data_IF_075132738078
#
_entry.id   IF_075132738078
#
_cell.length_a   1.000
_cell.length_b   1.000
_cell.length_c   1.000
_cell.angle_alpha   90.00
_cell.angle_beta   90.00
_cell.angle_gamma   90.00
#
_symmetry.space_group_name_H-M   'P 1'
#
loop_
_entity.id
_entity.type
_entity.pdbx_description
1 polymer ?
#
# COMPACT_ATOMS: atom_id res chain seq x y z
N UNK A 1 35.77 10.54 -9.03
CA UNK A 1 36.27 9.08 -8.22
C UNK A 1 35.38 8.05 -8.84
N UNK A 2 36.00 6.77 -8.90
CA UNK A 2 34.82 5.60 -8.98
C UNK A 2 34.42 5.34 -8.34
N UNK A 3 32.57 5.63 -8.32
CA UNK A 3 32.02 4.98 -7.33
C UNK A 3 32.00 3.28 -6.92
N UNK A 4 32.59 2.97 -5.96
CA UNK A 4 32.74 1.65 -5.54
C UNK A 4 31.57 1.17 -5.00
N UNK A 5 30.18 1.16 -5.65
CA UNK A 5 29.52 -0.15 -5.75
C UNK A 5 29.46 -1.42 -4.62
N UNK A 6 28.86 -1.04 -3.67
CA UNK A 6 29.15 -2.23 -2.93
C UNK A 6 28.09 -3.13 -3.15
N UNK A 7 28.25 -4.04 -4.40
CA UNK A 7 27.57 -5.03 -4.56
C UNK A 7 26.89 -6.42 -3.65
N UNK A 8 27.97 -7.02 -2.95
CA UNK A 8 27.55 -7.64 -1.87
C UNK A 8 27.19 -6.78 -0.30
N UNK A 9 27.40 -5.96 0.09
CA UNK A 9 26.27 -5.49 1.03
C UNK A 9 25.49 -4.96 0.42
N UNK A 10 24.48 -4.53 -0.74
CA UNK A 10 23.79 -4.85 -1.12
C UNK A 10 22.65 -5.78 -1.69
N UNK A 11 23.10 -7.12 -1.95
CA UNK A 11 22.89 -8.24 -1.98
C UNK A 11 22.63 -9.06 -0.68
N UNK A 12 23.44 -8.35 0.55
CA UNK A 12 23.55 -8.63 1.76
C UNK A 12 21.90 -7.97 1.89
N UNK A 13 22.08 -6.89 1.82
CA UNK A 13 20.37 -6.16 2.37
C UNK A 13 19.24 -6.59 1.86
N UNK A 14 19.09 -7.23 0.45
CA UNK A 14 18.14 -7.87 -0.47
C UNK A 14 18.03 -9.67 0.05
N UNK A 15 19.04 -10.14 0.80
CA UNK A 15 18.68 -11.26 1.32
C UNK A 15 17.98 -10.83 2.48
N UNK A 16 17.98 -10.47 3.21
CA UNK A 16 17.40 -10.41 4.41
C UNK A 16 15.75 -9.96 4.24
N UNK A 17 15.25 -9.53 3.25
CA UNK A 17 13.83 -9.11 2.97
C UNK A 17 13.44 -10.56 2.76
N UNK A 18 14.40 -11.53 2.17
CA UNK A 18 13.62 -13.05 1.46
C UNK A 18 13.15 -13.77 2.91
N UNK A 19 14.04 -13.26 4.06
CA UNK A 19 13.58 -13.93 5.18
C UNK A 19 12.60 -13.43 6.11
N UNK A 20 12.88 -12.03 6.01
CA UNK A 20 11.47 -10.89 6.69
C UNK A 20 10.12 -11.92 6.26
N UNK A 21 9.58 -12.46 7.30
CA UNK A 21 8.18 -12.75 7.14
C UNK A 21 7.27 -11.42 7.77
N UNK A 22 6.52 -11.25 7.04
CA UNK A 22 5.38 -9.95 7.24
C UNK A 22 4.84 -10.15 8.95
N UNK A 23 4.82 -9.07 9.63
CA UNK A 23 4.56 -8.82 11.09
C UNK A 23 3.15 -9.01 10.94
N UNK A 24 2.62 -8.73 10.26
CA UNK A 24 0.98 -9.37 10.25
C UNK A 24 0.83 -10.38 10.49
N UNK A 25 1.09 -11.08 9.40
CA UNK A 25 0.83 -12.62 9.62
C UNK A 25 1.08 -13.30 10.56
N UNK A 26 2.59 -12.85 11.23
CA UNK A 26 2.73 -13.63 12.61
C UNK A 26 2.34 -13.34 13.30
N UNK A 27 1.36 -12.19 13.41
CA UNK A 27 0.64 -11.80 14.57
C UNK A 27 -0.74 -12.72 14.92
N UNK A 28 -0.93 -12.97 13.05
CA UNK A 28 -2.40 -14.51 13.38
C UNK A 28 -2.04 -15.58 13.37
N UNK A 29 -0.51 -16.09 13.98
CA UNK A 29 0.59 -17.51 13.84
C UNK A 29 0.10 -17.87 12.72
N UNK A 30 -0.07 -17.14 11.70
CA UNK A 30 -0.13 -18.00 10.60
C UNK A 30 1.37 -19.16 10.37
N UNK A 31 0.99 -20.45 10.00
CA UNK A 31 2.29 -21.17 9.96
C UNK A 31 3.45 -20.86 8.97
N UNK A 32 3.13 -20.43 8.08
CA UNK A 32 4.36 -20.31 6.68
C UNK A 32 3.80 -19.11 6.17
N UNK A 33 4.22 -18.31 6.68
CA UNK A 33 3.65 -16.49 6.56
C UNK A 33 4.57 -16.37 5.39
N UNK A 34 4.15 -15.60 4.21
CA UNK A 34 5.18 -15.11 3.60
C UNK A 34 5.87 -13.98 3.81
N UNK A 35 7.35 -13.51 3.23
CA UNK A 35 8.32 -12.69 3.73
C UNK A 35 8.16 -11.17 2.85
N UNK A 36 8.67 -10.84 2.68
CA UNK A 36 8.71 -9.25 2.43
C UNK A 36 8.84 -8.91 0.63
N UNK A 37 10.14 -9.81 0.15
CA UNK A 37 9.97 -10.17 -0.90
C UNK A 37 8.97 -10.49 -1.76
N UNK A 38 8.20 -11.74 -1.31
CA UNK A 38 7.01 -12.41 -1.97
C UNK A 38 6.14 -11.82 -2.21
N UNK A 39 5.82 -10.80 -0.95
CA UNK A 39 4.99 -9.75 -1.43
C UNK A 39 5.22 -8.55 -2.52
N UNK A 40 6.02 -8.30 -2.42
CA UNK A 40 6.80 -7.38 -3.40
C UNK A 40 6.97 -7.78 -4.74
N UNK A 41 7.21 -9.10 -4.82
CA UNK A 41 7.59 -9.91 -6.04
C UNK A 41 5.55 -9.97 -7.14
N UNK A 42 4.71 -10.59 -5.98
CA UNK A 42 3.38 -10.75 -6.49
C UNK A 42 3.16 -9.15 -6.82
N UNK A 43 2.93 -7.94 -5.76
CA UNK A 43 2.96 -6.77 -6.58
C UNK A 43 3.33 -6.52 -7.85
N UNK A 44 4.68 -6.57 -8.00
CA UNK A 44 5.66 -6.22 -9.41
C UNK A 44 4.15 -7.19 -10.16
N UNK A 45 4.32 -8.30 -10.15
CA UNK A 45 3.01 -9.31 -11.31
C UNK A 45 2.03 -8.16 -11.58
N UNK A 46 1.46 -8.00 -10.53
CA UNK A 46 0.01 -7.50 -10.51
C UNK A 46 0.61 -6.04 -11.48
N UNK A 47 1.69 -5.41 -11.15
CA UNK A 47 1.60 -3.68 -11.68
C UNK A 47 2.29 -4.33 -13.42
N UNK A 48 2.18 -5.28 -13.76
CA UNK A 48 2.16 -5.57 -15.34
C UNK A 48 1.11 -5.33 -15.88
N UNK A 49 -0.36 -5.85 -14.97
CA UNK A 49 -1.30 -5.99 -15.26
C UNK A 49 -2.01 -4.85 -15.71
N UNK A 50 -1.71 -3.73 -14.87
CA UNK A 50 -2.47 -2.33 -15.60
C UNK A 50 -2.60 -1.75 -17.24
N UNK A 51 -3.57 -1.04 -17.28
CA UNK A 51 -3.55 -0.61 -18.62
C UNK A 51 -2.73 0.68 -18.91
N UNK A 52 -2.58 1.43 -20.42
CA UNK A 52 -2.08 2.27 -20.75
C UNK A 52 -1.94 3.71 -19.91
N UNK A 53 -3.47 3.62 -19.33
CA UNK A 53 -3.56 5.14 -18.40
C UNK A 53 -1.99 4.87 -17.13
N UNK A 54 -1.59 3.91 -17.06
CA UNK A 54 -0.06 4.61 -15.95
C UNK A 54 1.17 4.47 -16.78
N UNK A 55 2.57 4.77 -15.98
CA UNK A 55 3.56 4.05 -16.61
C UNK A 55 4.08 2.68 -15.80
N UNK A 56 3.43 1.85 -16.37
CA UNK A 56 3.63 0.06 -15.77
C UNK A 56 5.40 0.32 -15.25
N UNK A 57 6.25 0.98 -16.10
CA UNK A 57 7.12 0.60 -16.06
C UNK A 57 8.14 1.23 -14.85
N UNK A 58 7.46 2.73 -14.51
CA UNK A 58 7.46 3.06 -12.77
C UNK A 58 7.24 2.25 -11.69
N UNK A 59 5.82 1.81 -12.04
CA UNK A 59 4.75 1.19 -11.14
C UNK A 59 5.75 -0.37 -10.54
N UNK A 60 6.27 -1.00 -11.50
CA UNK A 60 6.86 -2.20 -11.14
C UNK A 60 8.22 -1.74 -10.49
N UNK A 61 8.85 -0.56 -10.82
CA UNK A 61 9.95 -0.42 -10.39
C UNK A 61 10.00 -0.03 -8.92
N UNK A 62 8.92 1.22 -8.88
CA UNK A 62 8.02 1.55 -7.52
C UNK A 62 7.74 0.23 -6.53
N UNK A 63 6.84 -0.60 -6.79
CA UNK A 63 6.32 -2.17 -6.46
C UNK A 63 8.06 -2.74 -6.11
N UNK A 64 9.29 -2.68 -6.32
CA UNK A 64 9.91 -3.30 -5.74
C UNK A 64 10.99 -3.05 -4.75
N UNK A 65 11.03 -1.35 -4.60
CA UNK A 65 11.35 -0.38 -3.84
C UNK A 65 10.61 -0.01 -2.71
N UNK A 66 9.21 -0.20 -2.38
CA UNK A 66 8.67 0.48 -1.74
C UNK A 66 8.84 0.09 0.18
N UNK A 67 9.10 -1.09 -0.08
CA UNK A 67 9.19 -2.14 1.31
C UNK A 67 10.51 -2.10 1.33
N UNK A 68 12.01 -1.68 0.83
CA UNK A 68 12.88 -2.10 0.87
C UNK A 68 13.88 -1.60 1.94
N UNK A 69 13.60 -0.67 2.98
CA UNK A 69 13.66 -0.02 3.95
C UNK A 69 13.42 -0.96 5.15
N UNK A 70 12.74 -1.52 4.95
CA UNK A 70 12.42 -2.96 6.06
C UNK A 70 13.13 -3.54 5.98
N UNK A 71 14.18 -4.19 5.41
CA UNK A 71 15.64 -4.90 5.14
C UNK A 71 16.48 -4.60 6.12
N UNK A 72 16.20 -2.95 7.05
CA UNK A 72 17.35 -2.47 7.79
C UNK A 72 16.30 -2.34 9.13
N UNK A 73 15.39 -2.31 8.76
CA UNK A 73 14.36 -1.73 10.35
C UNK A 73 13.12 -2.63 10.88
N UNK A 74 12.60 -3.97 9.88
CA UNK A 74 11.83 -4.75 10.28
C UNK A 74 10.31 -4.54 9.43
N UNK A 75 9.70 -5.15 9.36
CA UNK A 75 8.05 -5.19 9.00
C UNK A 75 7.60 -3.24 10.27
N UNK A 76 7.29 -2.76 10.12
CA UNK A 76 6.77 -1.83 11.14
C UNK A 76 5.21 -1.94 11.14
N UNK A 77 4.59 -2.68 11.55
CA UNK A 77 3.06 -2.72 11.92
C UNK A 77 2.60 -1.99 12.53
N UNK A 78 1.16 -0.89 12.84
CA UNK A 78 0.74 -0.16 13.20
C UNK A 78 0.40 -1.10 15.03
N UNK A 79 0.83 -2.15 15.05
CA UNK A 79 0.81 -2.70 16.40
C UNK A 79 2.04 -2.68 17.19
N UNK A 80 3.31 -2.48 16.59
CA UNK A 80 4.43 -2.20 17.37
C UNK A 80 4.73 -0.84 17.53
N UNK A 81 3.79 0.23 18.00
CA UNK A 81 3.61 0.87 19.05
C UNK A 81 4.52 2.28 18.55
N UNK A 82 5.18 2.00 17.05
CA UNK A 82 5.93 3.14 16.61
C UNK A 82 4.76 4.56 16.06
N UNK A 83 5.14 5.72 16.23
CA UNK A 83 4.33 6.19 15.47
C UNK A 83 4.27 6.69 13.60
N UNK A 84 3.61 7.67 13.10
CA UNK A 84 3.79 7.01 11.69
C UNK A 84 4.89 7.75 11.68
N UNK A 85 5.56 9.41 11.98
CA UNK A 85 6.02 10.03 12.03
C UNK A 85 7.61 9.45 11.91
N UNK A 86 7.32 8.46 13.20
CA UNK A 86 9.21 7.73 13.13
C UNK A 86 9.45 6.73 12.73
N UNK A 87 8.09 6.35 12.03
CA UNK A 87 8.32 4.90 10.98
C UNK A 87 8.82 5.46 9.99
N UNK A 88 8.42 7.16 9.35
CA UNK A 88 8.99 7.10 8.35
C UNK A 88 10.04 7.85 7.99
N UNK A 89 10.44 8.95 9.60
CA UNK A 89 11.70 8.78 10.06
C UNK A 89 13.14 7.52 9.68
N UNK A 90 12.53 6.50 10.20
CA UNK A 90 13.71 5.31 10.32
C UNK A 90 13.81 4.47 8.57
N UNK A 91 12.15 4.54 8.10
CA UNK A 91 12.45 4.41 6.73
C UNK A 91 13.60 4.98 5.67
N UNK A 92 13.28 6.59 6.11
CA UNK A 92 14.02 7.39 5.03
C UNK A 92 15.53 7.28 5.19
N UNK A 93 15.57 6.86 6.83
CA UNK A 93 17.22 6.64 7.15
C UNK A 93 17.67 5.40 6.52
N UNK A 94 16.96 4.07 6.17
CA UNK A 94 17.02 2.84 5.83
C UNK A 94 17.30 3.12 4.00
N UNK A 95 16.44 3.87 3.35
CA UNK A 95 16.54 4.06 2.45
C UNK A 95 17.88 4.80 2.05
N UNK A 96 18.26 5.63 2.31
CA UNK A 96 19.53 6.73 2.33
C UNK A 96 20.82 5.24 2.13
N UNK A 97 20.91 4.58 3.33
CA UNK A 97 21.85 3.97 3.28
C UNK A 97 21.83 2.89 2.16
N UNK A 98 20.85 2.31 1.93
CA UNK A 98 20.37 1.11 0.78
C UNK A 98 21.12 1.89 -0.68
N UNK A 99 20.72 3.45 -0.96
CA UNK A 99 21.21 4.26 -1.97
C UNK A 99 22.59 4.70 -2.04
N UNK A 100 22.89 4.83 -0.70
CA UNK A 100 24.58 4.38 -1.02
C UNK A 100 25.05 3.47 -1.04
N UNK A 101 24.93 2.02 -1.55
CA UNK A 101 25.15 1.02 -1.69
C UNK A 101 25.41 0.71 -3.47
N UNK A 102 24.85 1.65 -3.94
CA UNK A 102 24.49 1.72 -5.73
C UNK A 102 24.75 2.47 -6.51
N UNK A 103 25.30 2.88 -7.44
CA UNK A 103 25.71 4.06 -8.24
C UNK A 103 24.76 5.21 -8.14
N UNK A 104 25.22 6.63 -8.34
CA UNK A 104 23.98 7.45 -7.98
C UNK A 104 22.85 7.32 -8.18
N UNK A 105 23.35 7.56 -9.65
CA UNK A 105 22.08 7.73 -10.76
C UNK A 105 21.10 6.11 -10.35
N UNK A 106 21.28 5.69 -10.02
CA UNK A 106 20.37 4.04 -8.84
C UNK A 106 19.64 4.60 -7.94
N UNK A 107 20.66 4.83 -7.10
CA UNK A 107 20.03 4.99 -5.80
C UNK A 107 18.90 6.78 -5.85
N UNK A 108 19.20 7.65 -6.45
CA UNK A 108 18.43 8.73 -6.83
C UNK A 108 17.02 8.31 -7.15
N UNK A 109 16.87 7.00 -8.20
CA UNK A 109 15.68 6.41 -8.73
C UNK A 109 15.49 6.07 -7.57
N UNK A 110 15.65 5.19 -6.80
CA UNK A 110 15.41 4.29 -6.16
C UNK A 110 14.73 5.11 -4.76
N UNK A 111 15.56 6.54 -4.74
CA UNK A 111 15.22 7.16 -3.25
C UNK A 111 13.92 7.80 -3.76
N UNK A 112 13.74 8.37 -5.19
CA UNK A 112 12.78 8.98 -5.69
C UNK A 112 11.54 8.48 -6.01
N UNK A 113 11.57 7.24 -6.11
CA UNK A 113 10.15 5.99 -6.21
C UNK A 113 9.40 5.81 -4.95
N UNK A 114 10.84 5.63 -3.86
CA UNK A 114 10.49 5.77 -2.55
C UNK A 114 9.39 6.61 -2.13
N UNK A 115 10.01 7.57 -2.46
CA UNK A 115 9.27 8.43 -1.46
C UNK A 115 8.17 8.85 -2.09
N UNK A 116 8.20 8.85 -3.98
CA UNK A 116 6.37 9.03 -4.30
C UNK A 116 5.65 8.04 -3.88
N UNK A 117 6.09 7.03 -3.69
CA UNK A 117 5.00 6.15 -2.64
C UNK A 117 4.60 6.27 -1.22
N UNK A 118 5.21 6.84 -0.89
CA UNK A 118 5.39 7.76 0.75
C UNK A 118 4.39 8.43 0.44
N UNK A 119 4.85 9.69 -0.39
CA UNK A 119 4.42 10.81 -0.43
C UNK A 119 2.25 10.26 -0.96
N UNK A 120 2.37 9.31 -2.02
CA UNK A 120 1.26 8.92 -2.18
C UNK A 120 0.24 10.36 -3.65
N UNK A 121 0.79 11.01 -3.52
CA UNK A 121 0.77 12.54 -4.61
C UNK A 121 -0.23 11.83 -5.62
N UNK A 122 1.20 11.41 -6.33
CA UNK A 122 0.91 10.66 -7.99
C UNK A 122 -0.12 9.55 -8.16
N UNK A 123 -0.51 9.39 -9.72
CA UNK A 123 -1.72 8.41 -10.22
C UNK A 123 -0.80 7.06 -10.20
N UNK A 124 0.68 7.16 -9.93
CA UNK A 124 1.33 5.66 -9.75
C UNK A 124 1.62 5.19 -8.48
N UNK A 125 1.92 6.30 -7.42
CA UNK A 125 2.18 6.04 -6.20
C UNK A 125 0.89 5.21 -5.35
N UNK A 126 -0.24 6.16 -6.05
CA UNK A 126 -2.02 5.77 -5.30
C UNK A 126 -2.13 4.50 -6.38
N UNK A 127 -2.18 4.06 -7.27
CA UNK A 127 -2.50 2.82 -7.58
C UNK A 127 -0.97 1.38 -6.85
N UNK A 128 -0.12 1.83 -6.80
CA UNK A 128 0.97 0.78 -6.11
C UNK A 128 0.67 0.90 -4.74
N UNK A 129 -0.05 1.84 -4.02
CA UNK A 129 -0.70 1.47 -2.56
C UNK A 129 -2.34 0.67 -2.89
N UNK A 130 -2.36 0.89 -3.95
CA UNK A 130 -3.93 0.28 -4.09
C UNK A 130 -3.59 -1.94 -4.02
N UNK A 131 -2.67 -2.31 -4.71
CA UNK A 131 -1.88 -2.91 -5.27
C UNK A 131 -1.49 -3.65 -3.74
N UNK A 132 -0.54 -2.93 -3.32
CA UNK A 132 -0.47 -3.85 -1.47
C UNK A 132 -1.57 -4.21 -1.19
N UNK A 133 -2.53 -3.04 -0.83
CA UNK A 133 -3.69 -3.69 -0.13
C UNK A 133 -4.63 -4.49 -0.52
N UNK A 134 -4.18 -4.50 -1.91
CA UNK A 134 -5.16 -5.65 -2.87
C UNK A 134 -4.30 -7.21 -2.35
N UNK A 135 -3.00 -7.14 -2.30
CA UNK A 135 -2.17 -7.94 -2.35
C UNK A 135 -2.40 -8.83 -1.01
N UNK A 136 -2.10 -7.71 0.21
CA UNK A 136 -2.76 -8.11 1.16
C UNK A 136 -4.23 -8.49 1.67
N UNK A 137 -5.18 -8.50 1.17
CA UNK A 137 -6.58 -8.98 0.79
C UNK A 137 -6.43 -10.29 0.77
N UNK A 138 -6.05 -10.64 -0.54
CA UNK A 138 -6.10 -11.55 -1.04
C UNK A 138 -4.95 -12.72 -0.89
N UNK A 139 -3.98 -12.55 -0.25
CA UNK A 139 -3.06 -13.13 0.83
C UNK A 139 -3.76 -13.58 2.15
N UNK A 140 -4.40 -12.79 3.11
CA UNK A 140 -5.50 -13.19 3.85
C UNK A 140 -6.54 -14.33 3.49
N UNK A 141 -7.53 -14.13 2.13
CA UNK A 141 -8.26 -15.22 2.08
C UNK A 141 -7.88 -16.53 1.83
N UNK A 142 -6.71 -16.63 0.90
CA UNK A 142 -5.63 -17.60 0.64
C UNK A 142 -5.41 -18.31 1.85
N UNK A 143 -4.54 -17.44 3.18
CA UNK A 143 -4.40 -18.07 4.30
C UNK A 143 -5.87 -18.32 4.93
N UNK A 144 -6.44 -18.43 5.19
CA UNK A 144 -7.92 -18.25 5.54
C UNK A 144 -8.56 -20.08 4.84
N UNK A 145 -8.45 -20.07 3.68
CA UNK A 145 -8.79 -21.54 2.99
C UNK A 145 -7.38 -22.33 3.15
N UNK A 146 -6.44 -21.85 3.12
CA UNK A 146 -5.25 -23.09 3.59
C UNK A 146 -4.56 -23.30 4.96
N UNK A 147 -5.14 -22.66 5.82
CA UNK A 147 -5.41 -23.45 6.89
C UNK A 147 -6.54 -23.44 7.54
N UNK A 148 -7.50 -23.31 6.96
CA UNK A 148 -9.04 -23.00 7.61
C UNK A 148 -9.36 -22.53 9.10
N UNK A 149 -8.84 -21.21 8.76
CA UNK A 149 -8.61 -20.37 10.07
C UNK A 149 -9.39 -18.94 9.62
N UNK A 150 -10.18 -18.32 10.08
CA UNK A 150 -10.69 -16.90 10.07
C UNK A 150 -9.54 -15.78 10.88
N UNK A 151 -8.83 -15.07 9.74
CA UNK A 151 -8.57 -13.51 9.97
C UNK A 151 -9.62 -12.74 9.90
N UNK A 152 -9.04 -12.07 11.64
CA UNK A 152 -10.16 -10.85 11.76
C UNK A 152 -9.33 -9.48 11.62
N UNK A 153 -8.91 -9.14 10.43
CA UNK A 153 -8.50 -8.04 10.00
C UNK A 153 -9.35 -6.59 10.96
N UNK A 154 -8.54 -5.89 11.78
CA UNK A 154 -8.68 -4.85 12.15
C UNK A 154 -9.27 -3.61 11.70
N UNK A 155 -10.31 -3.16 12.05
CA UNK A 155 -10.56 -2.11 11.73
C UNK A 155 -9.86 -0.88 12.30
N UNK A 156 -9.50 0.24 11.08
CA UNK A 156 -8.14 1.08 11.56
C UNK A 156 -9.24 2.12 11.89
N UNK A 157 -9.75 2.73 13.05
CA UNK A 157 -10.00 3.95 13.40
C UNK A 157 -9.58 5.09 12.18
N UNK A 158 -10.33 5.87 11.76
CA UNK A 158 -9.79 7.07 11.14
C UNK A 158 -9.13 8.30 12.61
N UNK A 159 -8.10 8.57 12.27
CA UNK A 159 -7.72 9.75 13.19
C UNK A 159 -7.86 11.34 13.25
N UNK A 160 -8.73 12.00 13.50
CA UNK A 160 -9.40 13.32 13.36
C UNK A 160 -8.41 14.30 13.20
N UNK A 161 -7.53 13.89 12.23
CA UNK A 161 -6.09 14.62 12.32
C UNK A 161 -5.71 14.80 10.74
N UNK A 162 -6.36 14.41 10.23
CA UNK A 162 -6.68 15.12 8.42
C UNK A 162 -6.72 16.76 8.10
N UNK A 163 -7.13 17.27 9.43
CA UNK A 163 -7.56 18.63 9.27
C UNK A 163 -6.21 19.78 9.14
N UNK A 164 -5.22 19.91 8.43
CA UNK A 164 -4.57 20.70 7.40
C UNK A 164 -4.70 20.48 6.29
N UNK A 165 -5.88 21.04 5.77
CA UNK A 165 -6.25 21.94 4.08
C UNK A 165 -6.95 23.31 4.49
N UNK A 166 -6.09 24.21 4.37
CA UNK A 166 -7.01 25.37 4.40
C UNK A 166 -7.70 25.69 3.30
N UNK A 167 -8.84 26.23 3.25
CA UNK A 167 -9.44 26.93 1.98
C UNK A 167 -8.94 28.31 2.07
N UNK A 168 -8.21 29.03 0.92
CA UNK A 168 -8.08 30.30 0.96
C UNK A 168 -8.85 30.02 -0.93
N UNK A 169 -9.99 30.75 -0.76
CA UNK A 169 -10.27 32.34 -1.75
C UNK A 169 -11.65 33.04 -1.11
N UNK A 170 -12.01 34.19 -1.29
CA UNK A 170 -12.43 35.73 -0.95
C UNK A 170 -13.27 35.80 -1.59
N UNK A 171 -14.39 36.22 -1.32
CA UNK A 171 -15.02 37.61 -2.00
C UNK A 171 -16.28 36.69 -3.14
N UNK A 172 -17.51 36.81 -3.41
CA UNK A 172 -19.08 37.50 -3.32
C UNK A 172 -20.00 36.94 -3.63
N UNK A 173 -21.46 37.22 -3.06
CA UNK A 173 -21.92 38.35 -2.77
C UNK A 173 -23.53 37.65 -2.27
N UNK A 174 -24.19 38.59 -1.42
CA UNK A 174 -25.73 38.43 -0.85
C UNK A 174 -26.89 38.46 -1.85
N UNK A 175 -27.73 37.28 -1.95
CA UNK A 175 -29.16 37.87 -1.90
C UNK A 175 -29.88 36.50 -1.64
N UNK A 176 -30.84 36.83 -0.16
CA UNK A 176 -32.45 36.28 -0.09
C UNK A 176 -32.93 35.46 -0.69
N UNK A 177 -34.07 34.48 -0.01
CA UNK A 177 -35.27 33.94 0.46
C UNK A 177 -36.10 33.20 -0.42
N UNK A 178 -36.74 31.81 0.46
CA UNK A 178 -37.64 31.36 -0.04
C UNK A 178 -37.86 30.13 -0.54
N UNK A 179 -38.23 28.96 0.42
CA UNK A 179 -39.19 28.02 0.24
C UNK A 179 -38.85 26.20 -0.37
N UNK A 180 -38.89 25.60 1.11
CA UNK A 180 -39.80 24.48 1.48
C UNK A 180 -39.97 23.19 0.27
N UNK A 181 -39.22 22.30 1.17
CA UNK A 181 -39.17 20.86 1.22
C UNK A 181 -38.78 20.04 1.00
N UNK A 182 -39.09 18.47 0.92
CA UNK A 182 -38.46 17.25 0.58
C UNK A 182 -37.03 16.53 1.08
N UNK A 183 -36.73 16.37 1.93
CA UNK A 183 -35.69 15.20 2.48
C UNK A 183 -35.67 14.36 1.32
N UNK A 184 -34.35 13.99 0.64
CA UNK A 184 -33.92 12.81 -0.08
C UNK A 184 -32.64 12.54 -0.04
N UNK A 185 -32.03 11.73 1.26
CA UNK A 185 -30.85 11.54 1.40
C UNK A 185 -30.08 10.98 0.39
N UNK A 186 -29.47 11.83 -0.07
CA UNK A 186 -27.85 11.74 -0.68
C UNK A 186 -27.00 10.48 -0.77
N UNK A 187 -26.66 9.66 -1.50
CA UNK A 187 -26.07 8.42 -1.36
C UNK A 187 -24.69 8.72 -1.83
N UNK A 188 -23.96 9.54 -1.00
CA UNK A 188 -22.62 10.15 -1.06
C UNK A 188 -21.77 9.06 -1.74
N UNK A 189 -20.60 8.76 -2.63
CA UNK A 189 -20.19 7.49 -3.68
C UNK A 189 -18.97 7.02 -3.27
N UNK A 190 -18.32 7.11 -2.41
CA UNK A 190 -16.95 7.08 -2.34
C UNK A 190 -16.79 6.04 -0.71
N UNK A 191 -18.01 5.55 0.21
CA UNK A 191 -17.86 4.91 0.95
C UNK A 191 -17.34 3.11 0.45
N UNK A 192 -16.16 3.11 0.36
CA UNK A 192 -15.49 1.44 -0.02
C UNK A 192 -15.36 1.00 1.33
N UNK A 193 -16.89 0.39 1.92
CA UNK A 193 -16.94 -0.34 2.56
C UNK A 193 -16.40 -1.90 3.24
N UNK A 194 -15.11 -1.56 3.86
CA UNK A 194 -14.66 -2.75 4.12
C UNK A 194 -15.05 -4.27 4.64
N UNK A 195 -16.76 -4.06 4.98
CA UNK A 195 -17.93 -5.01 5.76
C UNK A 195 -18.21 -5.88 4.58
N UNK A 196 -17.71 -5.98 3.29
CA UNK A 196 -18.34 -7.23 2.60
C UNK A 196 -17.66 -8.56 2.33
N UNK A 197 -17.41 -9.19 3.58
CA UNK A 197 -16.74 -9.72 4.03
C UNK A 197 -17.71 -10.81 4.66
N UNK A 198 -18.21 -10.35 5.11
CA UNK A 198 -19.33 -11.38 6.23
C UNK A 198 -20.80 -10.96 5.72
N UNK A 199 -20.83 -12.14 4.63
CA UNK A 199 -22.14 -13.70 5.00
C UNK A 199 -21.87 -14.84 4.94
N UNK A 200 -22.30 -15.50 6.03
CA UNK A 200 -21.65 -17.02 5.86
C UNK A 200 -23.08 -17.82 5.07
N UNK A 201 -22.59 -17.64 3.74
CA UNK A 201 -23.36 -18.67 2.74
C UNK A 201 -22.81 -17.69 1.50
N UNK A 202 -22.25 -19.26 0.77
CA UNK A 202 -21.26 -18.98 -0.57
C UNK A 202 -19.81 -18.11 -1.03
N UNK A 203 -18.85 -19.13 -1.44
CA UNK A 203 -17.60 -19.56 -1.58
C UNK A 203 -17.45 -18.78 -2.78
N UNK A 204 -18.36 -18.55 -3.72
CA UNK A 204 -18.43 -17.91 -5.03
C UNK A 204 -18.71 -16.80 -5.42
N UNK A 205 -19.34 -15.91 -4.01
CA UNK A 205 -18.99 -14.45 -4.43
C UNK A 205 -18.11 -13.70 -4.28
N UNK A 206 -16.89 -14.02 -3.80
CA UNK A 206 -15.14 -13.37 -3.26
C UNK A 206 -14.72 -13.57 -4.90
N UNK A 207 -15.05 -14.49 -5.44
CA UNK A 207 -14.18 -15.18 -7.08
C UNK A 207 -14.71 -14.05 -8.15
N UNK A 208 -16.18 -13.85 -8.08
CA UNK A 208 -17.16 -13.35 -9.20
C UNK A 208 -16.94 -11.63 -8.71
N UNK A 209 -17.13 -11.34 -7.51
CA UNK A 209 -17.62 -10.12 -7.41
C UNK A 209 -16.31 -9.24 -7.72
N UNK A 210 -14.95 -9.57 -7.13
CA UNK A 210 -13.94 -9.36 -7.46
C UNK A 210 -12.85 -9.27 -9.20
N UNK A 211 -13.85 -10.74 -9.03
CA UNK A 211 -13.02 -10.59 -10.53
C UNK A 211 -13.94 -10.12 -11.63
N UNK A 212 -15.08 -9.54 -11.56
CA UNK A 212 -15.70 -8.52 -12.27
C UNK A 212 -14.99 -7.55 -12.28
N UNK A 213 -15.19 -7.17 -11.07
CA UNK A 213 -14.48 -5.25 -10.70
C UNK A 213 -13.01 -5.71 -11.20
N UNK A 214 -12.31 -6.98 -10.76
CA UNK A 214 -10.68 -6.54 -11.54
C UNK A 214 -10.76 -6.51 -13.07
N UNK A 215 -11.79 -7.38 -13.16
CA UNK A 215 -11.94 -7.19 -15.51
C UNK A 215 -12.55 -5.98 -15.62
N UNK A 216 -13.06 -5.34 -14.92
CA UNK A 216 -13.27 -3.67 -15.36
C UNK A 216 -12.41 -3.26 -14.64
N UNK A 217 -11.40 -3.35 -14.11
CA UNK A 217 -10.15 -2.14 -13.77
C UNK A 217 -9.14 -2.74 -14.41
N UNK A 218 -8.80 -3.54 -15.07
CA UNK A 218 -7.51 -3.76 -15.98
C UNK A 218 -7.76 -3.40 -17.07
N UNK A 219 -9.56 -2.91 -18.03
CA UNK A 219 -9.39 -2.43 -19.13
C UNK A 219 -10.72 -1.56 -19.59
#
# INVERSE_FOLDING_TARGET
MAETTDIFSLLKILDELKHLKRTGWMKFNIPEPETVACHMYRMAVLAMLLDDSYDRAKCIRMTLVHDLGEAIIGDITPYCGISVTEKHRLENEAMKKITEMVPSSAGEDWYSLWQEYEDNETKEAKIVKHLDKFDMIVQAFHYEQKYDIAIKMGKRKRSDDDSVFGETDSSDTVLNSDAVSANSCGTNKDEYDIWLIRKPTKVCFFTSFWKIKFIEWIG
#
